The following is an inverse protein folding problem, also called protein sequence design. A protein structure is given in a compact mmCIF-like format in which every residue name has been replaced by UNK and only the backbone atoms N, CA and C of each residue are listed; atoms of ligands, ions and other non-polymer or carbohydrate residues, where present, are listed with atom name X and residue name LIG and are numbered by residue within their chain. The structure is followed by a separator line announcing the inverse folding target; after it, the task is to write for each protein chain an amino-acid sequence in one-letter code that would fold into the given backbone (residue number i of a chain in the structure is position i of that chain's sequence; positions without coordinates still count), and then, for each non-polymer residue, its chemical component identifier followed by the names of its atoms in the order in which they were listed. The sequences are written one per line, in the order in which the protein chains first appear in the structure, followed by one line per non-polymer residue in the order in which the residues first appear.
data_IF_041037378068
#
_entry.id   IF_041037378068
#
_cell.length_a   1.000
_cell.length_b   1.000
_cell.length_c   1.000
_cell.angle_alpha   90.00
_cell.angle_beta   90.00
_cell.angle_gamma   90.00
#
_symmetry.space_group_name_H-M   'P 1'
#
loop_
_entity.id
_entity.type
_entity.pdbx_description
1 polymer ?
#
# COMPACT_ATOMS: atom_id res chain seq x y z
N UNK A 1 -11.78 16.90 12.64
CA UNK A 1 -12.85 15.67 13.63
C UNK A 1 -12.10 14.91 14.66
N UNK A 2 -12.79 15.05 15.56
CA UNK A 2 -12.03 13.84 16.58
C UNK A 2 -12.10 12.75 16.32
N UNK A 3 -10.52 11.35 16.14
CA UNK A 3 -10.70 10.48 16.06
C UNK A 3 -11.63 9.51 16.96
N UNK A 4 -12.05 9.61 18.15
CA UNK A 4 -12.84 9.02 18.55
C UNK A 4 -14.05 9.26 18.07
N UNK A 5 -14.91 9.69 17.48
CA UNK A 5 -16.19 9.89 16.53
C UNK A 5 -15.46 9.67 14.93
N UNK A 6 -14.99 9.04 14.59
CA UNK A 6 -14.20 8.46 13.15
C UNK A 6 -14.96 7.19 13.04
N UNK A 7 -15.35 7.01 11.87
CA UNK A 7 -15.89 5.68 11.58
C UNK A 7 -14.74 5.26 10.36
N UNK A 8 -14.38 4.33 10.43
CA UNK A 8 -13.34 3.53 9.31
C UNK A 8 -13.57 2.05 9.36
N UNK A 9 -13.94 1.74 7.44
CA UNK A 9 -13.81 0.68 7.26
C UNK A 9 -11.89 0.19 6.67
N UNK A 10 -11.76 -0.86 7.36
CA UNK A 10 -10.69 -1.57 6.76
C UNK A 10 -11.06 -2.96 5.96
N UNK A 11 -10.98 -2.82 4.59
CA UNK A 11 -10.84 -3.80 3.49
C UNK A 11 -9.95 -4.18 3.72
N UNK A 12 -10.14 -5.96 3.42
CA UNK A 12 -8.72 -7.00 3.46
C UNK A 12 -8.50 -7.08 4.92
N UNK A 13 -9.48 -7.27 5.73
CA UNK A 13 -8.97 -7.32 6.63
C UNK A 13 -8.92 -8.60 7.70
N UNK A 14 -8.89 -9.62 6.88
CA UNK A 14 -8.08 -11.18 7.02
C UNK A 14 -6.29 -10.94 6.91
N UNK A 15 -6.42 -10.42 5.72
CA UNK A 15 -4.84 -9.96 5.29
C UNK A 15 -3.88 -9.80 6.20
N UNK A 16 -2.36 -10.18 6.34
CA UNK A 16 -1.52 -10.00 7.50
C UNK A 16 -1.49 -8.77 7.32
N UNK A 17 -1.13 -7.63 6.98
CA UNK A 17 -1.12 -5.88 7.10
C UNK A 17 -2.41 -5.47 7.34
N UNK A 18 -3.79 -5.93 7.15
CA UNK A 18 -4.97 -5.80 7.55
C UNK A 18 -5.35 -6.08 9.10
N UNK A 19 -4.55 -7.22 9.44
CA UNK A 19 -4.73 -7.64 10.71
C UNK A 19 -3.39 -6.92 11.70
N UNK A 20 -2.75 -7.00 11.15
CA UNK A 20 -2.16 -5.53 12.18
C UNK A 20 -2.11 -3.85 12.20
N UNK A 21 -3.16 -3.55 11.13
CA UNK A 21 -3.74 -2.44 11.46
C UNK A 21 -4.88 -2.33 12.42
N UNK A 22 -5.58 -3.74 12.07
CA UNK A 22 -6.36 -3.70 13.56
C UNK A 22 -6.25 -4.12 14.43
N UNK A 23 -5.04 -4.66 14.95
CA UNK A 23 -4.15 -4.67 16.58
C UNK A 23 -4.02 -3.27 17.05
N UNK A 24 -3.19 -2.51 15.87
CA UNK A 24 -2.25 -1.58 16.10
C UNK A 24 -3.43 -0.15 16.36
N UNK A 25 -4.48 -0.34 15.45
CA UNK A 25 -6.07 0.93 15.70
C UNK A 25 -6.84 0.66 16.67
N UNK A 26 -6.75 -0.64 17.35
CA UNK A 26 -7.76 -1.19 17.98
C UNK A 26 -8.38 -0.17 19.14
N UNK A 27 -9.49 0.34 19.41
CA UNK A 27 -10.29 1.31 20.19
C UNK A 27 -10.05 2.77 19.80
N UNK A 28 -9.48 3.11 19.15
CA UNK A 28 -8.78 4.11 18.75
C UNK A 28 -10.23 5.04 18.06
N UNK A 29 -10.95 4.68 17.07
CA UNK A 29 -11.91 5.48 16.73
C UNK A 29 -13.26 4.67 16.91
N UNK A 30 -14.44 5.90 16.93
CA UNK A 30 -15.60 5.94 17.41
C UNK A 30 -16.07 4.43 16.39
N UNK A 31 -15.74 4.05 15.42
CA UNK A 31 -15.82 1.63 14.83
C UNK A 31 -14.83 1.79 13.70
N UNK A 32 -14.83 0.66 13.85
CA UNK A 32 -13.71 0.01 12.44
C UNK A 32 -14.71 -1.46 12.32
N UNK A 33 -15.07 -0.60 11.09
CA UNK A 33 -15.40 -1.79 10.56
C UNK A 33 -14.43 -2.37 9.62
N UNK A 34 -14.49 -4.33 9.99
CA UNK A 34 -13.59 -5.30 9.20
C UNK A 34 -14.33 -5.59 8.34
N UNK A 35 -13.56 -5.41 6.63
CA UNK A 35 -14.16 -6.01 5.97
C UNK A 35 -13.49 -7.09 5.06
N UNK A 36 -13.86 -8.59 4.68
CA UNK A 36 -13.30 -9.23 3.60
C UNK A 36 -13.79 -9.68 2.82
N UNK A 37 -13.44 -10.63 1.88
CA UNK A 37 -14.51 -11.49 1.31
C UNK A 37 -14.01 -13.08 1.80
N UNK A 38 -12.94 -13.23 2.47
CA UNK A 38 -12.76 -14.81 3.43
C UNK A 38 -13.01 -14.01 4.85
N UNK A 39 -13.16 -15.28 5.40
CA UNK A 39 -14.00 -15.12 7.29
C UNK A 39 -12.82 -14.11 7.96
N UNK A 40 -13.05 -12.92 9.00
CA UNK A 40 -12.71 -12.33 9.42
C UNK A 40 -12.82 -12.49 11.16
N UNK A 41 -11.69 -12.46 11.69
CA UNK A 41 -11.49 -12.94 13.28
C UNK A 41 -13.12 -12.28 13.94
N UNK A 42 -13.66 -13.38 14.93
CA UNK A 42 -14.90 -12.18 15.46
C UNK A 42 -14.48 -10.77 16.17
N UNK A 43 -15.44 -9.94 15.93
CA UNK A 43 -15.48 -7.77 16.22
C UNK A 43 -15.30 -8.25 17.81
N UNK A 44 -14.66 -7.26 17.83
CA UNK A 44 -14.49 -6.82 19.82
C UNK A 44 -14.93 -5.68 20.04
N UNK A 45 -14.75 -4.99 21.04
CA UNK A 45 -15.75 -3.49 21.45
C UNK A 45 -15.00 -2.81 20.45
N UNK A 46 -16.27 -1.87 19.75
CA UNK A 46 -16.06 -0.70 18.98
C UNK A 46 -15.59 -1.36 17.13
N UNK A 47 -15.81 -2.74 17.50
CA UNK A 47 -15.88 -3.12 15.59
C UNK A 47 -17.23 -3.78 15.29
N UNK A 48 -16.99 -3.51 14.04
CA UNK A 48 -17.98 -4.93 13.17
C UNK A 48 -17.14 -5.49 12.34
N UNK A 49 -17.51 -6.31 11.75
CA UNK A 49 -17.44 -7.45 10.66
C UNK A 49 -18.56 -7.67 9.75
N UNK A 50 -18.02 -7.90 8.38
CA UNK A 50 -18.92 -7.54 7.25
C UNK A 50 -18.03 -8.10 6.52
N UNK A 51 -19.01 -9.09 5.61
CA UNK A 51 -18.39 -9.95 4.34
C UNK A 51 -18.42 -8.38 2.79
N UNK A 52 -17.28 -8.43 2.30
CA UNK A 52 -17.81 -7.21 1.29
C UNK A 52 -16.44 -7.56 0.28
N UNK A 53 -16.99 -8.17 -0.79
CA UNK A 53 -16.43 -8.52 -2.20
C UNK A 53 -15.76 -7.22 -3.00
N UNK A 54 -15.28 -7.43 -3.52
CA UNK A 54 -14.43 -6.08 -4.51
C UNK A 54 -15.07 -5.84 -5.91
N UNK A 55 -15.27 -7.47 -6.14
CA UNK A 55 -15.89 -7.49 -7.62
C UNK A 55 -17.85 -7.10 -7.13
N UNK A 56 -18.47 -6.96 -6.39
CA UNK A 56 -19.81 -6.58 -6.10
C UNK A 56 -19.83 -5.10 -5.71
N UNK A 57 -19.78 -4.19 -6.45
CA UNK A 57 -20.19 -2.36 -6.33
C UNK A 57 -21.19 -2.62 -4.58
N UNK A 58 -22.50 -3.28 -4.96
CA UNK A 58 -23.37 -3.17 -3.84
C UNK A 58 -22.63 -3.94 -2.60
N UNK A 59 -22.35 -4.53 -2.68
CA UNK A 59 -21.24 -5.21 -1.08
C UNK A 59 -20.67 -4.21 -0.53
N UNK A 60 -20.05 -3.46 -1.76
CA UNK A 60 -18.99 -2.18 -1.08
C UNK A 60 -19.66 -0.81 -0.94
N UNK A 61 -20.75 -0.97 -1.42
CA UNK A 61 -21.62 0.45 -1.14
C UNK A 61 -22.29 -0.08 0.49
N UNK A 62 -22.81 -0.82 0.79
CA UNK A 62 -23.46 -1.70 2.16
C UNK A 62 -22.45 -1.50 3.39
N UNK A 63 -20.79 -1.99 2.83
CA UNK A 63 -19.75 -2.13 4.05
C UNK A 63 -19.29 -0.44 3.70
N UNK A 64 -19.71 0.54 3.50
CA UNK A 64 -19.03 1.65 3.25
C UNK A 64 -19.96 2.99 3.44
N UNK A 65 -20.96 2.13 3.56
CA UNK A 65 -22.39 3.08 4.49
C UNK A 65 -21.77 3.85 5.92
N UNK A 66 -22.28 5.24 5.98
CA UNK A 66 -21.94 5.56 7.16
C UNK A 66 -20.56 5.68 7.51
N UNK A 67 -19.42 5.50 7.02
CA UNK A 67 -17.60 5.45 6.46
C UNK A 67 -17.41 6.43 6.63
N UNK A 68 -16.64 7.18 7.31
CA UNK A 68 -15.73 8.45 6.89
C UNK A 68 -14.75 8.25 5.57
N UNK A 69 -13.29 7.33 6.38
CA UNK A 69 -12.51 6.91 5.62
C UNK A 69 -12.29 5.19 5.52
N UNK A 70 -11.66 4.89 4.37
CA UNK A 70 -11.92 3.28 3.99
C UNK A 70 -10.13 3.28 4.06
N UNK A 71 -9.84 2.28 4.25
CA UNK A 71 -8.21 1.73 4.37
C UNK A 71 -8.54 0.76 3.63
N UNK A 72 -8.02 0.80 2.11
CA UNK A 72 -8.15 -0.98 1.61
C UNK A 72 -6.56 -1.52 1.48
N UNK A 73 -6.30 -2.52 1.94
CA UNK A 73 -5.67 -3.22 2.02
C UNK A 73 -6.28 -4.84 1.22
N UNK A 74 -7.25 -5.04 0.71
CA UNK A 74 -7.21 -6.29 -0.17
C UNK A 74 -7.12 -6.11 -1.83
N UNK A 75 -6.80 -7.32 -2.42
CA UNK A 75 -6.24 -7.32 -3.45
C UNK A 75 -5.49 -8.49 -3.75
N UNK A 76 -4.87 -9.21 -4.86
CA UNK A 76 -3.41 -9.91 -5.06
C UNK A 76 -2.28 -9.04 -4.79
N UNK A 77 -1.22 -9.60 -3.65
CA UNK A 77 -0.39 -8.72 -2.47
C UNK A 77 0.53 -8.67 -3.28
N UNK A 78 0.94 -9.43 -4.59
CA UNK A 78 2.53 -10.03 -4.90
C UNK A 78 2.08 -10.16 -6.69
N UNK A 79 3.17 -10.35 -7.17
CA UNK A 79 3.40 -11.24 -8.67
C UNK A 79 3.51 -12.34 -8.56
N UNK A 80 2.43 -12.79 -8.89
CA UNK A 80 2.17 -14.49 -8.89
C UNK A 80 3.17 -15.14 -9.93
N UNK A 81 3.49 -15.81 -9.94
CA UNK A 81 4.46 -16.79 -10.46
C UNK A 81 3.56 -17.22 -11.93
N UNK A 82 2.19 -17.71 -11.92
CA UNK A 82 2.04 -18.13 -13.14
C UNK A 82 1.05 -16.97 -13.44
N UNK A 83 0.56 -16.93 -15.01
CA UNK A 83 -1.13 -16.55 -14.85
C UNK A 83 -1.06 -15.32 -14.14
N UNK A 84 -0.13 -13.96 -14.32
CA UNK A 84 -0.05 -12.64 -13.08
C UNK A 84 -1.12 -11.89 -13.93
N UNK A 85 -1.60 -11.66 -14.63
CA UNK A 85 -2.54 -10.64 -15.38
C UNK A 85 -3.83 -11.43 -14.91
N UNK A 86 -4.27 -12.74 -15.45
CA UNK A 86 -5.39 -13.55 -15.31
C UNK A 86 -5.71 -13.30 -13.48
N UNK A 87 -4.70 -13.21 -12.39
CA UNK A 87 -4.96 -13.35 -11.15
C UNK A 87 -5.53 -11.83 -10.45
N UNK A 88 -4.29 -11.05 -11.12
CA UNK A 88 -4.27 -9.43 -10.63
C UNK A 88 -5.58 -9.04 -11.13
N UNK A 89 -6.12 -9.18 -13.13
CA UNK A 89 -7.23 -8.82 -13.05
C UNK A 89 -8.26 -8.29 -12.50
N UNK A 90 -8.68 -9.46 -11.73
CA UNK A 90 -10.13 -9.15 -11.10
C UNK A 90 -10.11 -8.42 -9.83
N UNK A 91 -9.50 -8.50 -8.94
CA UNK A 91 -9.15 -8.04 -7.60
C UNK A 91 -8.20 -6.40 -7.99
N UNK A 92 -7.09 -6.28 -8.87
CA UNK A 92 -6.46 -5.26 -8.76
C UNK A 92 -6.57 -4.69 -9.50
N UNK A 93 -8.14 -4.92 -10.59
CA UNK A 93 -8.09 -3.46 -11.54
C UNK A 93 -9.40 -3.23 -11.52
N UNK A 94 -10.41 -4.53 -11.64
CA UNK A 94 -11.94 -4.30 -11.73
C UNK A 94 -12.13 -4.11 -9.94
N UNK A 95 -11.81 -4.56 -9.15
CA UNK A 95 -12.15 -4.38 -7.81
C UNK A 95 -11.43 -3.43 -6.96
N UNK A 96 -10.39 -2.84 -7.95
CA UNK A 96 -10.00 -0.87 -7.47
C UNK A 96 -11.13 0.29 -8.29
N UNK A 97 -11.19 -0.70 -9.70
CA UNK A 97 -12.06 0.35 -10.32
C UNK A 97 -13.75 0.79 -9.28
N UNK A 98 -13.99 -0.52 -8.80
CA UNK A 98 -15.74 -0.91 -7.90
C UNK A 98 -14.91 -0.32 -6.53
N UNK A 99 -13.98 -0.33 -5.87
CA UNK A 99 -13.42 0.51 -4.33
C UNK A 99 -14.02 2.14 -4.98
N UNK A 100 -13.37 2.17 -5.63
CA UNK A 100 -13.09 4.18 -5.91
C UNK A 100 -15.04 4.59 -6.18
N UNK A 101 -15.60 3.76 -7.00
CA UNK A 101 -16.82 4.15 -7.66
C UNK A 101 -17.92 3.48 -5.95
N UNK A 102 -17.91 2.66 -5.28
CA UNK A 102 -18.43 2.56 -4.16
C UNK A 102 -18.16 3.41 -3.41
N UNK A 103 -16.66 3.99 -2.99
CA UNK A 103 -16.63 4.93 -1.79
C UNK A 103 -17.15 6.14 -2.42
N UNK A 104 -17.15 6.84 -3.78
CA UNK A 104 -18.06 8.09 -4.31
C UNK A 104 -19.92 7.73 -4.20
N UNK A 105 -20.35 6.84 -4.37
CA UNK A 105 -21.33 6.01 -4.23
C UNK A 105 -22.15 6.48 -2.73
N UNK A 106 -21.38 5.99 -1.49
CA UNK A 106 -21.18 5.30 -0.27
C UNK A 106 -21.21 7.24 0.22
N UNK A 107 -20.43 8.06 -0.54
CA UNK A 107 -20.03 9.46 0.28
C UNK A 107 -18.96 8.82 1.32
N UNK A 108 -18.15 8.27 1.15
CA UNK A 108 -16.89 8.13 2.31
C UNK A 108 -15.84 9.24 1.20
N UNK A 109 -15.38 10.21 2.26
CA UNK A 109 -14.89 11.16 2.28
C UNK A 109 -13.15 10.94 2.28
N UNK A 110 -12.32 9.91 2.53
CA UNK A 110 -10.86 9.61 2.28
C UNK A 110 -10.77 8.18 2.23
N UNK A 111 -10.10 7.68 1.15
CA UNK A 111 -9.23 5.97 0.89
C UNK A 111 -7.84 7.04 1.13
N UNK A 112 -7.84 5.43 2.17
CA UNK A 112 -6.17 4.97 2.09
C UNK A 112 -5.80 3.72 1.11
N UNK A 113 -5.26 4.07 0.10
CA UNK A 113 -5.38 2.96 -1.18
C UNK A 113 -3.87 2.23 -1.28
N UNK A 114 -4.06 0.90 -0.85
CA UNK A 114 -2.93 0.38 -0.90
C UNK A 114 -2.13 0.50 -2.28
N UNK A 115 -1.40 0.65 -2.61
CA UNK A 115 -0.28 0.90 -3.87
C UNK A 115 0.77 -0.03 -3.53
N UNK A 116 1.94 0.20 -3.87
CA UNK A 116 3.09 -0.58 -3.82
C UNK A 116 4.24 -0.54 -4.22
N UNK A 117 5.67 0.08 -3.71
CA UNK A 117 7.17 0.48 -4.69
C UNK A 117 6.89 -0.20 -5.77
N UNK A 118 6.59 -1.24 -6.00
CA UNK A 118 6.58 -1.98 -7.64
C UNK A 118 5.70 -1.27 -8.60
N UNK A 119 5.01 -0.16 -8.41
CA UNK A 119 4.85 1.35 -8.81
C UNK A 119 5.90 1.60 -9.67
N UNK A 120 7.05 1.67 -9.35
CA UNK A 120 8.49 2.42 -9.19
C UNK A 120 9.61 1.55 -9.63
N UNK A 121 8.92 0.16 -9.48
CA UNK A 121 10.28 -0.88 -9.37
C UNK A 121 11.66 -0.77 -10.21
N UNK A 122 11.43 -0.44 -11.67
CA UNK A 122 12.22 -0.15 -12.97
C UNK A 122 13.42 1.25 -12.21
N UNK A 123 12.90 2.41 -11.45
CA UNK A 123 13.30 3.16 -10.94
C UNK A 123 14.97 2.08 -10.37
N UNK A 124 16.25 3.47 -10.58
CA UNK A 124 17.49 2.90 -10.53
C UNK A 124 17.48 3.23 -8.30
N UNK A 125 18.19 2.61 -8.27
CA UNK A 125 18.43 2.99 -6.58
C UNK A 125 19.80 3.78 -6.34
N UNK A 126 20.70 4.11 -7.29
CA UNK A 126 21.47 5.11 -6.97
C UNK A 126 20.82 6.26 -7.01
N UNK A 127 19.75 6.40 -7.43
CA UNK A 127 19.12 7.80 -8.30
C UNK A 127 17.82 8.10 -6.93
N UNK A 128 17.93 9.36 -5.83
CA UNK A 128 16.48 9.06 -4.88
C UNK A 128 14.91 9.58 -5.77
N UNK A 129 14.36 8.83 -5.49
CA UNK A 129 12.81 8.47 -5.79
C UNK A 129 11.90 9.38 -5.24
N UNK A 130 11.48 10.56 -5.73
CA UNK A 130 10.44 11.29 -5.42
C UNK A 130 8.79 10.31 -5.91
N UNK A 131 7.82 10.94 -4.71
CA UNK A 131 6.85 9.78 -4.69
C UNK A 131 6.11 10.81 -5.77
N UNK A 132 6.29 12.28 -6.46
CA UNK A 132 5.39 12.72 -8.07
C UNK A 132 6.84 12.04 -8.78
N UNK A 133 7.60 10.89 -9.00
CA UNK A 133 7.90 10.77 -9.93
C UNK A 133 7.14 9.74 -10.95
N UNK A 134 7.34 10.13 -12.58
CA UNK A 134 6.71 8.91 -13.08
C UNK A 134 6.39 7.42 -13.02
N UNK A 135 5.41 6.64 -12.93
CA UNK A 135 5.72 5.21 -12.40
C UNK A 135 6.80 4.84 -13.67
N UNK A 136 7.29 3.54 -12.89
CA UNK A 136 7.77 2.98 -14.31
C UNK A 136 8.01 1.28 -13.46
N UNK A 137 6.61 0.28 -13.63
CA UNK A 137 6.32 -0.45 -12.64
C UNK A 137 7.05 -1.26 -13.41
N UNK A 138 7.00 -2.88 -12.35
CA UNK A 138 8.38 -3.88 -12.68
C UNK A 138 7.36 -5.42 -13.49
N UNK A 139 6.00 -5.00 -12.82
CA UNK A 139 5.62 -6.34 -12.94
C UNK A 139 4.03 -5.93 -13.17
N UNK A 140 3.04 -7.04 -13.75
CA UNK A 140 1.77 -6.79 -14.15
C UNK A 140 1.02 -6.84 -12.30
N UNK A 141 1.85 -6.97 -11.60
CA UNK A 141 1.22 -6.43 -9.85
C UNK A 141 1.34 -4.90 -10.10
N UNK A 142 2.91 -4.71 -10.60
CA UNK A 142 3.28 -3.03 -10.55
C UNK A 142 1.92 -2.19 -11.35
N UNK A 143 1.70 -2.45 -12.34
CA UNK A 143 1.18 -2.24 -13.55
C UNK A 143 -0.38 -1.70 -12.48
N UNK A 144 -0.91 -2.65 -12.00
CA UNK A 144 -2.07 -2.58 -11.75
C UNK A 144 -1.72 -1.65 -10.36
N UNK A 145 -0.77 -1.77 -9.72
CA UNK A 145 -0.72 -0.43 -8.29
C UNK A 145 -0.76 0.95 -9.26
N UNK A 146 -0.11 1.04 -9.53
CA UNK A 146 -0.33 2.51 -11.21
C UNK A 146 -1.79 2.50 -11.60
N UNK A 147 -2.27 1.70 -11.93
CA UNK A 147 -3.70 1.97 -12.50
C UNK A 147 -4.94 2.83 -10.91
N UNK A 148 -4.14 1.73 -10.00
CA UNK A 148 -5.24 2.20 -8.98
C UNK A 148 -4.80 3.67 -8.01
N UNK A 149 -3.45 4.04 -8.78
CA UNK A 149 -2.61 5.13 -8.28
C UNK A 149 -3.85 6.18 -9.09
N UNK A 150 -3.90 5.88 -10.39
CA UNK A 150 -4.10 6.80 -11.50
C UNK A 150 -5.73 6.86 -11.35
N UNK A 151 -7.02 5.64 -10.63
CA UNK A 151 -8.42 6.07 -10.42
C UNK A 151 -8.10 6.77 -9.28
N UNK A 152 -7.32 6.40 -8.37
CA UNK A 152 -7.49 7.64 -7.15
C UNK A 152 -7.68 9.19 -7.74
N UNK A 153 -6.42 9.17 -8.30
CA UNK A 153 -6.42 10.64 -8.75
C UNK A 153 -7.05 11.47 -9.11
N UNK A 154 -7.68 10.50 -10.36
CA UNK A 154 -9.14 10.83 -11.17
C UNK A 154 -10.26 11.02 -10.06
N UNK A 155 -10.54 10.33 -9.49
CA UNK A 155 -11.40 10.34 -8.39
C UNK A 155 -11.33 11.30 -6.98
N UNK A 156 -10.27 12.28 -6.73
CA UNK A 156 -10.21 13.46 -6.45
C UNK A 156 -10.10 14.24 -7.30
N UNK A 157 -9.96 14.51 -8.43
CA UNK A 157 -9.79 15.71 -9.15
C UNK A 157 -11.62 16.09 -9.65
N UNK A 158 -12.14 14.70 -9.97
CA UNK A 158 -13.10 15.07 -10.10
C UNK A 158 -14.27 15.13 -9.12
N UNK A 159 -14.34 14.12 -8.36
CA UNK A 159 -15.33 14.18 -7.16
C UNK A 159 -14.52 14.44 -5.90
N UNK A 160 -14.16 15.24 -5.59
CA UNK A 160 -12.80 16.14 -4.08
C UNK A 160 -12.89 14.88 -3.13
N UNK A 161 -13.15 13.56 -3.71
CA UNK A 161 -12.29 12.59 -2.51
C UNK A 161 -11.02 12.91 -2.38
N UNK A 162 -10.76 12.24 -0.82
CA UNK A 162 -9.18 12.51 -0.70
C UNK A 162 -8.52 11.09 -0.95
N UNK A 163 -7.41 10.77 -1.76
CA UNK A 163 -6.95 9.84 -1.89
C UNK A 163 -5.66 9.61 -1.38
N UNK A 164 -4.90 9.36 0.01
CA UNK A 164 -3.66 8.66 -0.28
C UNK A 164 -3.40 7.46 -0.60
N UNK A 165 -2.21 7.41 -1.76
CA UNK A 165 -1.96 5.90 -2.09
C UNK A 165 -0.21 5.59 -1.07
N UNK A 166 -0.68 4.28 -0.75
CA UNK A 166 0.65 4.62 -0.37
C UNK A 166 1.38 3.27 -1.04
N UNK A 167 2.57 3.79 -1.68
CA UNK A 167 3.86 2.95 -1.80
C UNK A 167 4.29 1.81 -1.03
N UNK A 168 3.85 0.97 -0.51
CA UNK A 168 4.08 0.00 0.51
C UNK A 168 5.13 -0.67 0.02
N UNK A 169 6.29 -0.31 1.18
CA UNK A 169 7.63 -1.03 0.53
C UNK A 169 7.40 -3.03 1.17
N UNK A 170 9.06 -3.37 1.43
CA UNK A 170 8.81 -5.11 1.52
C UNK A 170 8.37 -5.51 3.61
N UNK A 171 6.76 -5.18 3.46
CA UNK A 171 6.62 -5.52 4.49
C UNK A 171 6.35 -7.14 5.44
N UNK A 172 7.17 -6.95 6.42
CA UNK A 172 7.41 -8.28 6.99
C UNK A 172 7.95 -7.52 8.78
N UNK A 173 8.06 -8.71 9.46
CA UNK A 173 8.47 -8.82 10.53
C UNK A 173 9.82 -8.07 11.21
N UNK A 174 11.08 -8.77 10.19
CA UNK A 174 12.29 -8.57 10.10
C UNK A 174 12.50 -8.62 8.53
N UNK A 175 13.76 -7.67 8.21
CA UNK A 175 14.35 -7.64 6.80
C UNK A 175 14.93 -8.94 6.38
N UNK A 176 15.07 -9.67 5.13
CA UNK A 176 15.50 -10.98 4.45
C UNK A 176 16.04 -11.12 3.57
N UNK A 177 16.48 -10.05 2.95
CA UNK A 177 17.50 -9.75 1.89
C UNK A 177 18.36 -8.59 1.75
N UNK A 178 19.22 -8.56 0.57
CA UNK A 178 19.97 -6.99 0.92
C UNK A 178 18.91 -5.91 0.59
N UNK A 179 17.97 -6.23 -0.49
CA UNK A 179 17.49 -5.33 -0.54
C UNK A 179 16.30 -4.80 0.39
N UNK A 180 16.03 -5.10 1.44
CA UNK A 180 15.35 -4.79 2.66
C UNK A 180 15.78 -4.30 3.21
N UNK A 181 17.33 -4.02 3.42
CA UNK A 181 17.45 -2.84 4.45
C UNK A 181 17.68 -1.32 3.50
N UNK A 182 16.92 -1.35 2.37
CA UNK A 182 16.83 0.22 1.91
C UNK A 182 14.63 0.01 2.20
N UNK A 183 14.31 -0.92 1.68
CA UNK A 183 13.07 -1.08 1.41
C UNK A 183 11.83 -1.57 2.86
N UNK A 184 12.62 -1.84 3.34
CA UNK A 184 11.11 -2.68 4.54
C UNK A 184 11.04 -1.51 5.41
N UNK A 185 9.18 -1.91 5.58
CA UNK A 185 8.61 -1.53 6.44
C UNK A 185 8.16 -2.52 7.82
N UNK A 186 8.40 -2.36 8.86
CA UNK A 186 7.93 -2.90 9.74
C UNK A 186 6.34 -2.88 9.81
N UNK A 187 5.92 -4.30 10.84
CA UNK A 187 4.38 -3.65 11.31
C UNK A 187 4.03 -2.35 12.08
N UNK A 188 4.63 -2.20 12.69
CA UNK A 188 4.62 -0.97 13.52
C UNK A 188 4.55 0.41 12.78
N UNK A 189 5.57 0.75 12.02
CA UNK A 189 5.71 1.77 11.59
C UNK A 189 4.00 1.98 10.18
N UNK A 190 3.99 0.95 9.48
CA UNK A 190 2.80 0.29 8.51
C UNK A 190 1.66 1.03 9.69
N UNK A 191 1.40 0.56 10.49
CA UNK A 191 0.45 0.98 11.70
C UNK A 191 0.23 2.58 12.01
N UNK A 192 1.67 3.30 12.19
CA UNK A 192 1.97 4.37 12.32
C UNK A 192 1.38 5.28 10.86
N UNK A 193 1.90 4.58 9.87
CA UNK A 193 1.78 5.56 8.25
C UNK A 193 0.35 5.69 8.33
N UNK A 194 -0.73 4.36 8.70
CA UNK A 194 -1.86 4.28 8.60
C UNK A 194 -2.58 4.85 9.41
N UNK A 195 -1.86 4.75 10.75
CA UNK A 195 -2.77 6.39 11.52
C UNK A 195 -2.95 7.59 10.74
N UNK A 196 -1.49 8.01 10.72
CA UNK A 196 -1.33 9.43 10.13
C UNK A 196 -1.64 9.87 9.05
N UNK A 197 -2.06 8.62 8.13
CA UNK A 197 -3.11 8.94 6.72
C UNK A 197 -4.53 9.06 7.07
N UNK A 198 -5.09 8.60 8.31
CA UNK A 198 -6.42 8.60 8.80
C UNK A 198 -7.21 10.33 9.35
N UNK A 199 -5.77 10.63 10.10
CA UNK A 199 -5.66 11.82 11.00
C UNK A 199 -5.33 12.95 9.95
N UNK A 200 -4.34 12.51 9.20
CA UNK A 200 -3.91 14.21 7.96
C UNK A 200 -4.79 15.33 8.14
N UNK A 201 -4.88 16.69 8.13
CA UNK A 201 -5.47 17.28 7.51
C UNK A 201 -6.05 17.31 6.03
N UNK A 202 -7.09 18.11 5.71
CA UNK A 202 -7.84 17.77 4.26
C UNK A 202 -6.79 18.09 3.40
N UNK A 203 -6.87 17.11 2.20
CA UNK A 203 -5.83 17.06 1.21
C UNK A 203 -6.93 16.39 -0.20
N UNK A 204 -6.11 16.76 -1.37
CA UNK A 204 -6.84 16.33 -2.84
C UNK A 204 -5.97 14.73 -2.75
N UNK A 205 -5.30 14.75 -3.05
CA UNK A 205 -4.59 13.20 -4.01
C UNK A 205 -2.99 13.31 -3.13
N UNK A 206 -2.17 12.37 -2.80
CA UNK A 206 -1.21 12.50 -2.31
C UNK A 206 -0.76 10.97 -2.87
N UNK A 207 0.67 10.76 -2.64
CA UNK A 207 1.47 9.24 -2.43
C UNK A 207 2.70 9.02 -1.60
N UNK A 208 2.69 8.47 -0.82
CA UNK A 208 3.46 8.28 -0.13
C UNK A 208 4.61 7.23 0.17
N UNK A 209 5.41 6.82 0.31
CA UNK A 209 6.47 5.63 0.31
C UNK A 209 6.04 5.09 1.60
N UNK A 210 5.90 3.98 1.98
CA UNK A 210 5.77 3.25 3.43
C UNK A 210 6.86 2.26 3.37
N UNK A 211 7.68 3.00 4.23
CA UNK A 211 8.94 2.65 4.40
C UNK A 211 9.23 2.89 5.80
N UNK A 212 10.18 2.18 6.89
CA UNK A 212 10.68 2.04 7.81
C UNK A 212 11.89 3.40 7.54
N UNK A 213 12.59 4.18 9.15
CA UNK A 213 13.79 4.82 8.71
C UNK A 213 15.12 3.92 8.78
N UNK A 214 14.94 3.03 7.50
CA UNK A 214 15.85 2.69 7.56
C UNK A 214 17.04 3.55 6.62
N UNK A 215 18.35 3.51 7.03
CA UNK A 215 20.08 3.93 6.90
C UNK A 215 20.03 3.90 5.18
N UNK A 216 19.53 3.37 4.72
CA UNK A 216 19.79 3.09 3.05
C UNK A 216 18.49 3.00 2.54
N UNK A 217 17.84 3.73 3.42
CA UNK A 217 16.56 4.35 1.94
C UNK A 217 16.63 5.26 0.99
N UNK A 218 16.55 5.18 -0.23
CA UNK A 218 16.44 5.68 -1.33
C UNK A 218 15.05 6.70 -2.01
N UNK A 219 14.16 6.27 -0.98
CA UNK A 219 12.87 7.23 -1.52
C UNK A 219 12.76 8.49 -0.28
N UNK A 220 12.08 9.41 -1.24
CA UNK A 220 12.02 10.80 -0.44
C UNK A 220 10.61 10.66 -0.58
N UNK A 221 9.69 11.12 0.89
CA UNK A 221 8.50 11.53 1.14
C UNK A 221 7.80 13.09 1.22
N UNK A 222 8.91 14.07 1.06
CA UNK A 222 8.91 15.43 1.49
C UNK A 222 7.52 15.98 1.10
N UNK A 223 6.74 15.79 -0.35
CA UNK A 223 5.64 15.97 -0.75
C UNK A 223 4.57 15.94 0.30
N UNK A 224 4.93 14.73 0.64
CA UNK A 224 3.99 13.76 1.78
C UNK A 224 4.17 14.58 2.94
N UNK A 225 5.06 15.21 3.47
CA UNK A 225 5.42 16.04 4.97
C UNK A 225 4.06 16.33 6.22
N UNK A 226 3.00 16.33 5.20
CA UNK A 226 1.84 17.09 5.98
C UNK A 226 1.31 16.13 6.75
N UNK A 227 1.28 14.58 6.48
CA UNK A 227 1.36 13.61 7.04
C UNK A 227 1.95 13.47 8.54
N UNK A 228 2.92 13.93 8.43
CA UNK A 228 4.03 13.82 10.00
C UNK A 228 3.93 12.42 10.30
N UNK A 229 4.31 11.71 9.00
CA UNK A 229 4.79 10.42 9.54
C UNK A 229 6.60 10.04 9.69
N UNK A 230 6.66 9.78 11.17
CA UNK A 230 7.72 9.40 11.94
C UNK A 230 8.21 8.19 11.65
N UNK A 231 8.44 7.12 11.03
CA UNK A 231 9.05 5.72 11.23
C UNK A 231 10.00 5.63 12.24
N UNK A 232 10.47 4.66 12.97
CA UNK A 232 11.13 4.57 13.94
C UNK A 232 12.44 3.32 13.84
N UNK A 233 11.93 2.17 13.15
CA UNK A 233 12.09 0.69 12.84
C UNK A 233 13.28 0.94 11.98
N UNK A 234 14.50 0.14 11.72
CA UNK A 234 15.24 0.95 10.64
C UNK A 234 16.08 -0.91 10.44
N UNK A 235 15.94 -1.45 9.28
CA UNK A 235 16.50 -2.51 8.89
C UNK A 235 18.26 -2.61 9.21
N UNK A 236 18.69 -1.55 9.22
CA UNK A 236 20.50 -1.49 9.45
C UNK A 236 21.14 -2.49 10.66
N UNK A 237 20.40 -2.80 11.47
CA UNK A 237 20.05 -3.85 12.69
C UNK A 237 20.62 -5.21 12.66
N UNK A 238 20.11 -5.67 11.18
CA UNK A 238 20.25 -7.11 10.09
C UNK A 238 21.29 -7.10 9.35
N UNK A 239 22.18 -5.49 9.10
CA UNK A 239 22.93 -5.55 8.04
C UNK A 239 23.73 -6.59 7.70
N UNK A 240 24.93 -6.98 9.32
CA UNK A 240 25.88 -8.05 9.26
C UNK A 240 25.09 -9.72 8.62
N UNK A 241 23.86 -9.77 8.98
CA UNK A 241 23.32 -11.02 8.86
C UNK A 241 23.45 -11.10 7.52
N UNK A 242 22.49 -10.32 6.88
CA UNK A 242 22.02 -10.37 5.54
C UNK A 242 23.15 -9.86 4.57
N UNK A 243 23.74 -9.52 4.51
CA UNK A 243 25.28 -8.97 3.50
C UNK A 243 26.12 -10.30 3.78
N UNK A 244 26.00 -11.16 4.88
CA UNK A 244 26.28 -12.46 4.43
C UNK A 244 26.51 -13.51 3.96
N UNK A 245 25.15 -13.28 3.37
CA UNK A 245 23.83 -13.99 2.83
C UNK A 245 24.29 -13.99 1.56
N UNK A 246 23.84 -15.21 0.52
CA UNK A 246 23.86 -15.22 -1.08
C UNK A 246 23.94 -13.34 -1.73
N UNK A 247 24.70 -13.20 -2.69
CA UNK A 247 24.47 -11.99 -3.01
C UNK A 247 23.03 -11.78 -4.39
N UNK A 248 22.68 -10.64 -4.47
CA UNK A 248 21.68 -10.03 -5.55
C UNK A 248 21.88 -10.36 -6.94
N UNK A 249 20.97 -11.17 -7.31
CA UNK A 249 20.86 -11.30 -9.08
C UNK A 249 21.38 -9.88 -9.66
N UNK A 250 22.29 -9.87 -10.11
CA UNK A 250 22.81 -8.87 -10.83
C UNK A 250 21.96 -7.92 -11.77
N UNK A 251 21.07 -8.70 -12.46
CA UNK A 251 20.12 -8.12 -13.41
C UNK A 251 19.09 -7.11 -12.42
N UNK A 252 18.69 -7.80 -11.21
CA UNK A 252 17.95 -7.28 -10.32
C UNK A 252 18.76 -5.95 -9.38
N UNK A 253 20.11 -6.04 -8.90
CA UNK A 253 20.43 -4.88 -8.00
C UNK A 253 20.53 -3.78 -8.67
N UNK A 254 20.27 -3.27 -10.10
CA UNK A 254 20.28 -1.89 -9.79
C UNK A 254 19.32 -0.91 -9.89
N UNK A 255 17.82 -1.96 -9.90
CA UNK A 255 16.36 -1.53 -9.65
C UNK A 255 15.85 -1.82 -7.93
N UNK A 256 15.03 -0.62 -8.00
CA UNK A 256 14.41 -1.07 -6.58
C UNK A 256 13.57 -1.89 -6.25
N UNK A 257 12.50 -2.21 -7.50
CA UNK A 257 12.13 -3.73 -7.51
C UNK A 257 12.48 -5.27 -7.36
N UNK A 258 13.96 -4.94 -7.58
CA UNK A 258 14.92 -5.93 -7.19
C UNK A 258 14.18 -7.30 -8.15
N UNK A 259 14.07 -8.49 -7.53
CA UNK A 259 13.40 -9.56 -8.29
C UNK A 259 12.52 -9.56 -9.32
N UNK A 260 11.85 -8.83 -8.51
CA UNK A 260 10.66 -8.53 -9.98
C UNK A 260 10.90 -7.41 -10.83
N UNK A 261 12.07 -7.47 -11.41
CA UNK A 261 13.08 -6.17 -12.55
C UNK A 261 13.69 -7.42 -13.30
N UNK A 262 13.99 -8.41 -12.22
CA UNK A 262 14.89 -9.34 -13.00
C UNK A 262 13.87 -11.19 -13.77
N UNK A 263 12.85 -11.30 -12.93
CA UNK A 263 12.12 -11.94 -14.04
C UNK A 263 11.13 -11.62 -15.26
N UNK A 264 11.62 -12.41 -16.25
CA UNK A 264 11.47 -12.59 -17.28
C UNK A 264 12.47 -11.12 -18.07
N UNK A 265 13.53 -10.54 -17.55
CA UNK A 265 14.31 -10.17 -17.65
C UNK A 265 15.04 -9.77 -19.32
N UNK A 266 14.76 -10.36 -21.02
CA UNK A 266 15.74 -10.00 -22.01
C UNK A 266 16.12 -8.92 -22.03
N UNK A 267 16.15 -7.92 -21.39
CA UNK A 267 16.92 -6.58 -21.85
C UNK A 267 18.73 -6.22 -21.34
N UNK A 268 19.29 -5.36 -21.68
CA UNK A 268 20.20 -4.90 -20.91
C UNK A 268 19.87 -3.98 -19.46
N UNK A 269 20.42 -3.91 -18.25
CA UNK A 269 20.18 -3.13 -17.40
C UNK A 269 20.78 -1.44 -17.50
N UNK A 270 22.24 -1.31 -18.68
CA UNK A 270 21.96 -0.27 -18.91
C UNK A 270 21.42 0.57 -20.30
N UNK A 271 20.43 -0.22 -20.49
CA UNK A 271 19.42 0.29 -21.51
C UNK A 271 17.85 0.63 -21.00
N UNK A 272 17.86 0.58 -19.82
CA UNK A 272 16.39 0.75 -19.12
C UNK A 272 16.13 2.19 -18.90
N UNK A 273 17.24 2.90 -19.01
CA UNK A 273 17.51 4.53 -18.35
C UNK A 273 17.56 5.58 -19.98
N UNK A 274 17.26 4.82 -20.88
CA UNK A 274 16.94 5.65 -21.95
C UNK A 274 15.68 5.65 -22.62
#
# INVERSE_FOLDING_TARGET
MDPANRRILLLGAAGGIGGAIREGLRGRYGLMRLADIAPVAPAGPGEEAVRADLLEIPSLVAAMTGIDCVIHMAGVPVEPETNAWEQVLPANIIGVHNLFEAARLAGVKRVLFASSHHAAGFHRRDTPTADTMVPRPDSYYGVSKVFGEAMGRMYADKFGLQVLSLRIGAYRDAPTDPRHLSVWVSPRDMVELVRCGIEAPDFGYAVVYGVSDNTRNFWDNSEAAFLVYEPQDNAEAWADAILASDPEDPAAAPFQGGWYCAKDFVGAPGRVDI
#
